data_IF_597703328965
#
_entry.id   IF_597703328965
#
_cell.length_a   1.000
_cell.length_b   1.000
_cell.length_c   1.000
_cell.angle_alpha   90.00
_cell.angle_beta   90.00
_cell.angle_gamma   90.00
#
_symmetry.space_group_name_H-M   'P 1'
#
loop_
_entity.id
_entity.type
_entity.pdbx_description
1 polymer ?
#
# COMPACT_ATOMS: atom_id res chain seq x y z
N UNK A 1 -11.94 -28.40 -0.94
CA UNK A 1 -11.04 -26.62 -0.24
C UNK A 1 -9.84 -26.63 -0.31
N UNK A 2 -9.68 -25.95 -1.06
CA UNK A 2 -7.92 -25.70 -1.72
C UNK A 2 -7.11 -24.65 -0.96
N UNK A 3 -6.48 -25.05 0.43
CA UNK A 3 -5.82 -24.18 1.40
C UNK A 3 -4.61 -23.32 1.04
N UNK A 4 -4.35 -23.12 0.02
CA UNK A 4 -3.39 -22.86 -0.61
C UNK A 4 -3.28 -20.97 -1.17
N UNK A 5 -4.39 -20.31 -0.28
CA UNK A 5 -4.63 -18.98 -0.55
C UNK A 5 -4.02 -18.41 0.58
N UNK A 6 -2.87 -18.68 1.23
CA UNK A 6 -2.53 -17.79 2.04
C UNK A 6 -1.61 -16.46 1.08
N UNK A 7 -2.28 -15.83 1.04
CA UNK A 7 -1.59 -14.39 0.10
C UNK A 7 -0.36 -13.98 1.43
N UNK A 8 0.88 -14.46 0.55
CA UNK A 8 1.84 -13.95 1.55
C UNK A 8 1.81 -12.86 1.72
N UNK A 9 2.09 -12.85 3.33
CA UNK A 9 1.80 -11.47 3.94
C UNK A 9 2.95 -11.11 3.35
N UNK A 10 3.42 -9.67 1.86
CA UNK A 10 4.79 -9.40 1.88
C UNK A 10 5.22 -8.90 2.78
N UNK A 11 6.49 -9.17 2.98
CA UNK A 11 7.37 -8.65 5.08
C UNK A 11 7.59 -7.15 4.01
N UNK A 12 7.06 -6.21 3.71
CA UNK A 12 7.58 -4.83 2.87
C UNK A 12 7.88 -4.08 4.14
N UNK A 13 9.02 -3.63 4.02
CA UNK A 13 9.67 -2.79 4.51
C UNK A 13 9.33 -1.39 3.80
N UNK A 14 9.54 0.16 5.42
CA UNK A 14 9.45 0.88 5.06
C UNK A 14 9.59 1.83 3.77
N UNK A 15 10.82 1.43 3.43
CA UNK A 15 10.97 1.98 1.65
C UNK A 15 10.17 1.42 0.58
N UNK A 16 9.73 0.29 0.71
CA UNK A 16 8.64 -0.47 -0.82
C UNK A 16 7.51 0.56 -0.07
N UNK A 17 6.91 0.99 1.27
CA UNK A 17 5.49 0.81 1.61
C UNK A 17 5.83 2.78 0.60
N UNK A 18 6.71 3.47 0.88
CA UNK A 18 6.93 4.90 0.64
C UNK A 18 6.66 4.45 -0.95
N UNK A 19 7.91 3.42 -1.67
CA UNK A 19 7.75 3.47 -3.31
C UNK A 19 6.10 3.09 -3.61
N UNK A 20 5.78 2.17 -3.10
CA UNK A 20 4.46 2.14 -3.12
C UNK A 20 3.01 2.69 -3.20
N UNK A 21 3.22 3.53 -1.70
CA UNK A 21 2.42 5.42 -1.68
C UNK A 21 2.55 6.40 -2.76
N UNK A 22 3.86 6.18 -3.36
CA UNK A 22 4.29 7.47 -4.34
C UNK A 22 3.33 6.91 -5.56
N UNK A 23 3.87 5.64 -5.91
CA UNK A 23 3.35 5.01 -7.43
C UNK A 23 1.86 5.19 -7.22
N UNK A 24 0.99 5.25 -6.31
CA UNK A 24 0.00 5.27 -5.90
C UNK A 24 -0.78 6.70 -5.64
N UNK A 25 -0.23 7.43 -5.45
CA UNK A 25 -0.56 8.82 -5.79
C UNK A 25 -0.42 9.42 -6.92
N UNK A 26 0.70 9.12 -7.88
CA UNK A 26 0.83 8.76 -9.57
C UNK A 26 -0.32 8.74 -10.13
N UNK A 27 -0.97 7.77 -9.94
CA UNK A 27 -2.43 6.70 -10.69
C UNK A 27 -3.64 8.08 -10.25
N UNK A 28 -3.48 8.31 -8.47
CA UNK A 28 -4.69 9.27 -8.23
C UNK A 28 -4.48 10.57 -8.81
N UNK A 29 -3.20 11.13 -9.04
CA UNK A 29 -3.23 12.18 -10.41
C UNK A 29 -3.67 12.17 -11.47
N UNK A 30 -3.67 10.82 -11.97
CA UNK A 30 -4.49 10.15 -13.39
C UNK A 30 -5.97 9.98 -13.26
N UNK A 31 -7.27 10.37 -11.94
CA UNK A 31 -8.04 9.98 -11.98
C UNK A 31 -8.46 8.95 -11.25
N UNK A 32 -7.48 8.23 -10.90
CA UNK A 32 -7.79 6.67 -10.18
C UNK A 32 -8.13 6.58 -8.83
N UNK A 33 -9.92 7.01 -8.68
CA UNK A 33 -10.02 7.35 -6.66
C UNK A 33 -9.53 5.97 -6.04
N UNK A 34 -9.46 4.77 -6.87
CA UNK A 34 -8.94 3.63 -6.02
C UNK A 34 -7.66 3.63 -5.74
N UNK A 35 -6.59 4.19 -6.23
CA UNK A 35 -4.98 4.20 -6.13
C UNK A 35 -5.31 5.27 -5.13
N UNK A 36 -5.77 6.56 -4.73
CA UNK A 36 -6.14 7.78 -3.76
C UNK A 36 -6.35 6.85 -2.53
N UNK A 37 -7.18 6.03 -2.44
CA UNK A 37 -7.74 5.55 -1.49
C UNK A 37 -6.71 4.34 -0.59
N UNK A 38 -5.79 3.76 -1.92
CA UNK A 38 -4.65 3.15 -1.34
C UNK A 38 -3.52 3.64 -0.84
N UNK A 39 -3.37 4.64 -1.60
CA UNK A 39 -2.34 5.88 -1.01
C UNK A 39 -2.34 5.94 0.69
N UNK A 40 -4.06 6.67 1.12
CA UNK A 40 -4.25 7.01 1.89
C UNK A 40 -3.76 5.78 2.89
N UNK A 41 -4.34 5.01 2.57
CA UNK A 41 -4.16 3.58 3.80
C UNK A 41 -3.06 3.22 3.95
N UNK A 42 -1.82 3.98 2.73
CA UNK A 42 -0.74 2.94 3.08
C UNK A 42 0.11 4.07 3.71
N UNK A 43 -0.61 5.85 3.62
CA UNK A 43 0.18 6.10 4.91
C UNK A 43 -0.13 6.22 6.26
N UNK A 44 -1.46 6.53 6.82
CA UNK A 44 -2.07 5.97 7.34
C UNK A 44 -1.04 4.86 8.78
N UNK A 45 -1.28 3.53 7.77
CA UNK A 45 -0.29 2.21 8.37
C UNK A 45 0.96 2.58 8.46
N UNK A 46 1.83 4.06 7.34
CA UNK A 46 3.12 4.08 7.94
C UNK A 46 3.45 4.80 9.03
N UNK A 47 2.04 5.77 9.39
CA UNK A 47 2.27 6.66 11.02
C UNK A 47 1.89 5.89 11.88
N UNK A 48 1.29 4.61 11.74
CA UNK A 48 1.17 3.90 13.40
C UNK A 48 3.14 2.92 13.22
N UNK A 49 3.75 3.08 12.67
CA UNK A 49 4.64 1.99 12.38
C UNK A 49 5.90 3.18 12.95
N UNK A 50 5.83 4.33 12.96
CA UNK A 50 6.47 5.09 13.91
C UNK A 50 6.75 5.35 14.84
N UNK A 51 7.26 4.84 15.56
CA UNK A 51 7.54 4.53 17.55
C UNK A 51 8.81 5.51 17.64
#
# INVERSE_FOLDING_TARGET
MNPDNEFAIANLNFSELKTIKEACKLYARQGSQTAAQIADHIERAMENITI
#
